data_IF_309359045044
#
_entry.id   IF_309359045044
#
_cell.length_a   1.000
_cell.length_b   1.000
_cell.length_c   1.000
_cell.angle_alpha   90.00
_cell.angle_beta   90.00
_cell.angle_gamma   90.00
#
_symmetry.space_group_name_H-M   'P 1'
#
loop_
_entity.id
_entity.type
_entity.pdbx_description
1 polymer ?
#
# COMPACT_ATOMS: atom_id res chain seq x y z
N UNK A 1 7.04 -28.68 -17.91
CA UNK A 1 7.39 -27.86 -16.65
C UNK A 1 6.53 -26.67 -16.88
N UNK A 2 4.91 -26.69 -16.22
CA UNK A 2 3.86 -25.22 -16.26
C UNK A 2 5.23 -24.38 -15.61
N UNK A 3 5.10 -23.50 -16.60
CA UNK A 3 5.65 -21.77 -15.60
C UNK A 3 4.45 -21.82 -14.20
N UNK A 4 4.70 -21.24 -13.03
CA UNK A 4 4.06 -21.01 -11.72
C UNK A 4 2.98 -19.74 -12.41
N UNK A 5 1.72 -19.88 -12.89
CA UNK A 5 0.59 -18.77 -12.81
C UNK A 5 1.40 -17.74 -12.00
N UNK A 6 1.83 -16.40 -12.09
CA UNK A 6 1.70 -15.22 -10.92
C UNK A 6 0.23 -15.61 -10.08
N UNK A 7 0.76 -15.20 -9.10
CA UNK A 7 -0.75 -14.94 -8.01
C UNK A 7 -1.76 -13.82 -8.28
N UNK A 8 -2.80 -13.65 -7.74
CA UNK A 8 -4.02 -12.81 -8.46
C UNK A 8 -3.12 -11.49 -8.01
N UNK A 9 -3.35 -10.34 -7.88
CA UNK A 9 -2.43 -9.24 -8.35
C UNK A 9 -2.76 -8.38 -6.59
N UNK A 10 -4.21 -8.99 -5.92
CA UNK A 10 -4.41 -8.66 -4.79
C UNK A 10 -3.63 -9.72 -3.79
N UNK A 11 -3.09 -11.21 -4.18
CA UNK A 11 -2.04 -11.91 -3.56
C UNK A 11 -1.28 -10.91 -3.65
N UNK A 12 -0.54 -10.70 -4.41
CA UNK A 12 0.81 -9.96 -4.46
C UNK A 12 0.62 -9.11 -3.89
N UNK A 13 -0.47 -8.21 -3.40
CA UNK A 13 -0.53 -6.81 -2.75
C UNK A 13 -0.41 -7.18 -1.60
N UNK A 14 -1.00 -8.47 -0.43
CA UNK A 14 -1.13 -8.57 0.52
C UNK A 14 0.43 -9.31 0.67
N UNK A 15 0.61 -9.87 0.31
CA UNK A 15 2.35 -10.06 0.39
C UNK A 15 3.77 -8.84 0.32
N UNK A 16 3.35 -8.33 -0.31
CA UNK A 16 3.96 -6.89 -0.21
C UNK A 16 3.95 -6.04 1.05
N UNK A 17 2.23 -6.28 1.40
CA UNK A 17 2.02 -5.56 2.73
C UNK A 17 2.69 -6.07 3.91
N UNK A 18 2.78 -7.37 3.90
CA UNK A 18 2.99 -8.51 4.65
C UNK A 18 4.78 -8.53 4.81
N UNK A 19 5.17 -8.54 4.07
CA UNK A 19 6.49 -8.26 4.08
C UNK A 19 6.94 -6.94 4.75
N UNK A 20 6.38 -5.75 4.20
CA UNK A 20 6.67 -4.69 4.93
C UNK A 20 6.05 -4.93 6.49
N UNK A 21 5.07 -5.20 6.96
CA UNK A 21 4.81 -5.45 8.50
C UNK A 21 5.87 -6.48 9.19
N UNK A 22 6.39 -7.10 8.80
CA UNK A 22 7.69 -7.96 9.14
C UNK A 22 8.78 -7.00 9.25
N UNK A 23 8.84 -6.35 8.33
CA UNK A 23 10.68 -5.83 8.40
C UNK A 23 9.81 -4.49 9.60
N UNK A 24 8.67 -3.90 9.49
CA UNK A 24 8.42 -3.06 10.70
C UNK A 24 8.39 -3.54 12.05
N UNK A 25 8.25 -4.46 12.30
CA UNK A 25 7.98 -5.52 13.32
C UNK A 25 9.68 -5.89 13.58
N UNK A 26 9.89 -6.26 13.18
CA UNK A 26 11.69 -6.43 13.63
C UNK A 26 12.42 -5.78 13.17
N UNK A 27 12.08 -4.17 12.72
CA UNK A 27 13.24 -3.65 13.13
C UNK A 27 12.42 -2.06 13.61
N UNK A 28 11.99 -1.75 14.82
CA UNK A 28 11.05 -1.10 15.23
C UNK A 28 11.46 0.58 14.92
N UNK A 29 12.87 0.54 15.19
CA UNK A 29 13.30 1.97 15.45
C UNK A 29 13.86 2.83 13.93
N UNK A 30 14.44 1.57 13.44
CA UNK A 30 14.46 2.34 11.96
C UNK A 30 12.89 2.50 11.39
N UNK A 31 11.83 1.88 11.92
CA UNK A 31 10.43 1.85 11.25
C UNK A 31 10.18 3.31 11.53
N UNK A 32 10.26 3.98 13.45
CA UNK A 32 9.77 4.73 13.68
C UNK A 32 10.75 6.32 13.08
N UNK A 33 11.90 6.04 12.86
CA UNK A 33 12.68 7.57 12.17
C UNK A 33 11.88 7.49 11.01
N UNK A 34 11.26 6.54 10.10
CA UNK A 34 10.54 6.78 8.86
C UNK A 34 9.25 7.02 8.69
N UNK A 35 8.63 6.56 9.90
CA UNK A 35 7.26 7.17 9.82
C UNK A 35 6.55 7.13 11.20
N UNK A 36 7.38 7.61 12.07
CA UNK A 36 7.41 7.89 13.34
C UNK A 36 6.87 9.69 13.43
N UNK A 37 6.96 10.03 14.65
CA UNK A 37 6.94 11.90 14.95
C UNK A 37 8.22 12.08 14.43
N UNK A 38 8.08 13.20 13.72
CA UNK A 38 9.32 13.91 13.13
C UNK A 38 10.44 14.47 14.92
N UNK A 39 11.98 13.90 14.42
CA UNK A 39 12.88 14.31 15.19
C UNK A 39 12.72 16.26 15.00
N UNK A 40 12.39 16.56 16.40
CA UNK A 40 13.06 18.34 16.15
C UNK A 40 14.33 18.72 15.75
N UNK A 41 14.43 19.06 14.99
CA UNK A 41 15.26 20.27 14.27
C UNK A 41 16.66 19.18 13.58
N UNK A 42 15.76 17.85 13.12
CA UNK A 42 16.60 16.88 11.94
C UNK A 42 15.83 17.01 11.14
N UNK A 43 16.72 17.30 9.99
CA UNK A 43 16.35 17.43 8.73
C UNK A 43 17.43 16.06 7.76
N UNK A 44 16.50 14.94 7.14
CA UNK A 44 16.82 14.46 6.20
C UNK A 44 17.42 14.73 5.32
N UNK A 45 18.69 14.05 5.02
CA UNK A 45 19.77 14.51 3.47
C UNK A 45 18.66 14.27 2.36
N UNK A 46 18.74 14.99 1.61
CA UNK A 46 17.72 14.60 -0.10
C UNK A 46 17.68 13.02 -0.56
N UNK A 47 19.38 12.65 -0.16
CA UNK A 47 19.88 11.26 -0.58
C UNK A 47 19.09 10.07 -0.01
N UNK A 48 18.32 10.46 0.97
CA UNK A 48 17.45 9.45 1.91
C UNK A 48 16.29 9.41 1.09
N UNK A 49 15.75 10.32 0.35
CA UNK A 49 14.48 9.89 -0.52
C UNK A 49 14.43 8.87 -1.17
N UNK A 50 15.13 8.49 -1.82
CA UNK A 50 15.19 7.61 -3.26
C UNK A 50 15.59 5.99 -2.36
N UNK A 51 15.71 5.43 -1.57
CA UNK A 51 15.37 4.21 -0.49
C UNK A 51 14.30 4.59 -0.31
N UNK A 52 13.88 5.43 0.60
CA UNK A 52 12.16 5.71 1.03
C UNK A 52 11.56 5.57 0.32
N UNK A 53 11.17 6.03 -0.98
CA UNK A 53 10.11 5.79 -2.09
C UNK A 53 10.16 4.37 -2.65
N UNK A 54 10.91 3.44 -2.53
CA UNK A 54 11.29 2.41 -2.54
C UNK A 54 9.64 1.32 -2.94
N UNK A 55 9.30 1.23 -1.42
CA UNK A 55 7.91 0.84 -0.86
C UNK A 55 6.87 1.00 -1.85
N UNK A 56 6.55 2.53 -1.89
CA UNK A 56 5.50 2.85 -2.89
C UNK A 56 5.91 2.89 -4.14
N UNK A 57 7.07 2.74 -4.92
CA UNK A 57 7.41 2.21 -6.55
C UNK A 57 6.82 0.51 -6.70
N UNK A 58 6.91 -0.31 -5.75
CA UNK A 58 6.54 -1.60 -5.57
C UNK A 58 5.20 -1.61 -6.03
N UNK A 59 4.57 -0.83 -5.10
CA UNK A 59 2.82 -0.95 -4.94
C UNK A 59 2.33 -0.03 -6.56
N UNK A 60 2.96 0.99 -6.43
CA UNK A 60 2.79 1.39 -8.49
C UNK A 60 2.76 0.35 -9.27
N UNK A 61 4.35 -0.08 -9.47
CA UNK A 61 4.30 -1.04 -10.13
C UNK A 61 2.79 -1.91 -10.21
N UNK A 62 2.70 -2.81 -8.84
CA UNK A 62 1.58 -3.43 -9.19
C UNK A 62 0.25 -3.64 -9.55
N UNK A 63 -0.60 -1.89 -9.46
CA UNK A 63 -1.44 -1.46 -10.02
C UNK A 63 -0.79 -1.16 -11.87
N UNK A 64 0.27 -0.57 -12.32
CA UNK A 64 0.30 -0.65 -13.34
C UNK A 64 0.70 -1.72 -13.95
N UNK A 65 1.36 -3.21 -13.77
CA UNK A 65 0.89 -4.39 -14.31
C UNK A 65 -0.68 -4.37 -14.03
N UNK A 66 -1.31 -4.72 -13.53
CA UNK A 66 -2.63 -4.94 -12.91
C UNK A 66 -3.45 -3.82 -14.02
N UNK A 67 -3.39 -3.04 -14.52
CA UNK A 67 -3.78 -2.03 -15.49
C UNK A 67 -3.58 -2.41 -16.60
N UNK A 68 -2.74 -2.54 -17.21
CA UNK A 68 -1.88 -3.57 -18.68
C UNK A 68 -2.37 -4.16 -18.66
N UNK A 69 -3.28 -5.38 -17.61
CA UNK A 69 -3.62 -6.61 -17.70
C UNK A 69 -5.23 -7.17 -17.80
N UNK A 70 -5.97 -5.92 -18.50
CA UNK A 70 -7.39 -5.06 -17.18
C UNK A 70 -7.50 -6.09 -16.56
N UNK A 71 -6.43 -6.48 -15.09
CA UNK A 71 -7.07 -6.91 -14.13
C UNK A 71 -7.33 -5.35 -12.54
N UNK A 72 -7.10 -4.17 -13.04
CA UNK A 72 -7.44 -3.59 -12.35
C UNK A 72 -9.13 -2.94 -12.76
N UNK A 73 -10.00 -2.85 -11.74
CA UNK A 73 -10.84 -2.04 -11.89
C UNK A 73 -11.06 -0.73 -10.88
N UNK A 74 -11.27 0.34 -12.19
CA UNK A 74 -10.94 1.52 -11.42
C UNK A 74 -12.18 1.81 -10.20
N UNK A 75 -10.94 2.57 -9.17
CA UNK A 75 -12.33 2.81 -8.11
C UNK A 75 -13.24 3.76 -8.81
N UNK A 76 -14.16 4.56 -8.21
CA UNK A 76 -15.03 5.10 -8.28
C UNK A 76 -14.49 6.79 -7.30
N UNK A 77 -14.69 8.11 -8.18
CA UNK A 77 -14.23 8.97 -7.71
C UNK A 77 -15.24 10.51 -7.56
N UNK A 78 -15.11 10.78 -6.05
CA UNK A 78 -15.98 12.02 -6.44
C UNK A 78 -15.63 12.95 -7.28
N UNK A 79 -16.51 14.09 -7.64
CA UNK A 79 -16.40 15.03 -8.54
C UNK A 79 -15.06 16.15 -8.18
N UNK A 80 -15.43 16.25 -6.96
CA UNK A 80 -14.76 17.18 -5.97
C UNK A 80 -13.31 16.63 -6.07
N UNK A 81 -13.27 16.12 -6.07
CA UNK A 81 -11.72 15.49 -5.93
C UNK A 81 -10.63 14.79 -7.11
N UNK A 82 -11.54 15.38 -8.26
CA UNK A 82 -11.06 15.32 -9.57
C UNK A 82 -9.76 15.97 -9.78
N UNK A 83 -9.78 16.97 -9.88
CA UNK A 83 -8.87 17.81 -10.24
C UNK A 83 -7.29 17.20 -9.37
N UNK A 84 -7.60 16.84 -7.91
CA UNK A 84 -6.59 16.43 -6.66
C UNK A 84 -5.90 15.19 -7.54
N UNK A 85 -6.74 13.86 -8.27
CA UNK A 85 -6.58 12.87 -8.52
C UNK A 85 -5.82 13.14 -9.21
N UNK A 86 -5.70 13.76 -10.47
CA UNK A 86 -5.18 14.20 -11.82
C UNK A 86 -3.24 14.88 -11.20
N UNK A 87 -3.82 15.67 -10.65
CA UNK A 87 -2.33 15.96 -9.95
C UNK A 87 -1.44 14.89 -9.69
N UNK A 88 -2.38 14.26 -8.30
CA UNK A 88 -1.22 12.99 -8.02
C UNK A 88 -1.16 12.04 -9.03
N UNK A 89 -1.60 11.77 -9.78
CA UNK A 89 -1.48 10.96 -10.82
C UNK A 89 -0.29 11.39 -12.09
N UNK A 90 -0.56 12.55 -12.44
CA UNK A 90 0.68 13.50 -13.05
C UNK A 90 2.08 13.38 -12.26
N UNK A 91 2.20 13.25 -10.92
CA UNK A 91 3.31 13.47 -9.81
C UNK A 91 3.71 12.20 -9.79
N UNK A 92 3.36 10.87 -9.56
CA UNK A 92 3.42 9.69 -8.83
C UNK A 92 3.21 8.39 -10.02
N UNK A 93 2.37 8.49 -10.85
CA UNK A 93 1.69 7.42 -11.55
C UNK A 93 1.15 8.24 -12.83
N UNK A 94 1.47 8.84 -13.81
CA UNK A 94 1.12 9.16 -14.91
C UNK A 94 0.33 8.11 -16.13
N UNK A 95 0.88 6.89 -15.59
CA UNK A 95 -0.21 5.76 -16.60
C UNK A 95 -0.95 5.37 -15.95
N UNK A 96 -1.43 5.91 -14.79
CA UNK A 96 -2.38 4.94 -14.02
C UNK A 96 -3.44 6.08 -14.30
N UNK A 97 -4.69 5.49 -14.17
CA UNK A 97 -5.77 6.41 -14.11
C UNK A 97 -6.02 7.42 -12.89
N UNK A 98 -6.28 8.30 -12.52
CA UNK A 98 -6.44 9.61 -11.30
C UNK A 98 -7.15 8.70 -10.45
N UNK A 99 -8.00 8.15 -10.40
CA UNK A 99 -9.07 7.75 -9.21
C UNK A 99 -8.10 6.33 -8.72
N UNK A 100 -7.33 5.79 -9.50
CA UNK A 100 -6.11 4.45 -9.09
C UNK A 100 -5.45 4.50 -8.01
N UNK A 101 -4.56 6.27 -8.85
CA UNK A 101 -3.85 6.85 -8.14
C UNK A 101 -3.96 7.53 -6.54
N UNK A 102 -5.20 8.49 -6.79
CA UNK A 102 -5.59 8.63 -5.31
C UNK A 102 -6.11 7.71 -4.26
N UNK A 103 -6.69 6.78 -4.74
CA UNK A 103 -6.88 5.41 -4.08
C UNK A 103 -5.43 4.64 -2.92
N UNK A 104 -4.82 4.71 -4.34
CA UNK A 104 -3.61 4.11 -4.20
C UNK A 104 -2.72 5.30 -2.24
N UNK A 105 -2.60 6.70 -2.64
CA UNK A 105 -2.50 7.35 -1.59
C UNK A 105 -2.90 7.06 -0.66
N UNK A 106 -4.20 7.16 -0.54
CA UNK A 106 -5.09 6.40 0.55
C UNK A 106 -5.10 5.41 0.87
N UNK A 107 -4.56 4.33 0.41
CA UNK A 107 -4.63 2.80 0.69
C UNK A 107 -3.12 2.69 1.20
N UNK A 108 -2.01 3.47 0.99
CA UNK A 108 -0.76 3.56 1.49
C UNK A 108 -0.99 3.98 3.10
N UNK A 109 -1.40 5.36 3.23
CA UNK A 109 -1.57 6.05 4.20
C UNK A 109 -2.02 5.12 5.35
N UNK A 110 -3.25 4.13 5.14
CA UNK A 110 -4.04 3.28 6.13
C UNK A 110 -2.82 1.97 6.17
N UNK A 111 -2.22 2.16 5.42
CA UNK A 111 -1.27 0.42 5.28
C UNK A 111 -0.45 1.06 6.67
N UNK A 112 0.46 1.95 6.69
CA UNK A 112 1.54 2.50 7.26
C UNK A 112 0.87 3.19 8.78
N UNK A 113 -0.93 3.47 9.03
CA UNK A 113 -1.25 4.06 9.87
C UNK A 113 -1.91 1.88 10.71
N UNK A 114 -2.10 1.32 10.06
CA UNK A 114 -2.42 -0.37 10.56
C UNK A 114 -0.84 -0.81 11.14
N UNK A 115 0.21 -0.60 10.49
CA UNK A 115 1.47 -1.03 10.78
C UNK A 115 1.74 -0.37 12.24
N UNK A 116 1.81 1.30 11.89
CA UNK A 116 1.95 2.06 13.25
C UNK A 116 1.24 1.89 14.71
N UNK A 117 0.15 1.29 14.47
CA UNK A 117 -0.70 1.22 15.61
C UNK A 117 -0.50 -0.21 16.38
N UNK A 118 -0.26 -1.10 15.37
CA UNK A 118 0.52 -2.53 16.03
C UNK A 118 1.87 -1.89 17.13
N UNK A 119 2.38 -1.54 16.10
CA UNK A 119 3.89 -1.44 16.14
C UNK A 119 4.02 0.07 17.77
N UNK A 120 3.09 0.77 17.71
CA UNK A 120 2.92 1.32 18.99
C UNK A 120 2.16 1.16 19.74
N UNK A 121 1.54 -0.04 19.70
CA UNK A 121 0.96 -0.43 21.10
C UNK A 121 -0.62 -0.18 21.09
N UNK A 122 -1.22 0.21 20.56
CA UNK A 122 -2.55 0.66 19.99
C UNK A 122 -3.06 -0.72 20.08
N UNK A 123 -3.08 -1.36 19.20
CA UNK A 123 -3.74 -3.07 19.22
C UNK A 123 -3.44 -3.82 20.73
N UNK A 124 -2.79 -3.36 21.91
CA UNK A 124 -2.56 -4.51 23.25
C UNK A 124 -4.27 -4.30 23.54
N UNK A 125 -4.75 -5.44 23.91
CA UNK A 125 -5.81 -5.68 24.55
C UNK A 125 -6.72 -5.25 23.39
N UNK A 126 -6.68 -5.25 21.77
CA UNK A 126 -7.71 -5.22 21.37
C UNK A 126 -7.99 -6.21 19.90
N UNK A 127 -6.26 -6.32 19.61
CA UNK A 127 -6.68 -7.03 18.26
C UNK A 127 -5.45 -8.05 18.76
N UNK A 128 -6.05 -9.26 19.27
CA UNK A 128 -4.88 -10.45 19.73
C UNK A 128 -4.22 -11.33 18.47
N UNK A 129 -5.34 -11.90 17.73
CA UNK A 129 -5.34 -12.37 16.32
C UNK A 129 -4.53 -11.26 15.55
N UNK A 130 -3.13 -10.73 15.64
CA UNK A 130 -2.70 -9.98 14.47
C UNK A 130 -2.49 -9.97 13.01
N UNK A 131 -1.72 -11.11 12.88
CA UNK A 131 -1.91 -11.61 11.92
C UNK A 131 -2.54 -11.66 11.08
N UNK A 132 -3.64 -12.32 11.15
CA UNK A 132 -5.02 -12.80 10.47
C UNK A 132 -5.65 -11.15 10.29
N UNK A 133 -5.63 -10.63 11.17
CA UNK A 133 -6.06 -8.94 11.21
C UNK A 133 -5.48 -8.59 10.08
N UNK A 134 -4.51 -8.58 10.03
CA UNK A 134 -3.33 -7.64 8.65
C UNK A 134 -3.52 -7.96 7.47
N UNK A 135 -3.77 -9.58 7.94
CA UNK A 135 -4.02 -10.07 6.34
C UNK A 135 -5.25 -9.92 5.63
N UNK A 136 -5.88 -9.49 6.44
CA UNK A 136 -7.78 -9.72 6.03
C UNK A 136 -7.78 -8.04 5.41
N UNK A 137 -7.70 -7.13 6.51
CA UNK A 137 -7.13 -5.47 6.36
C UNK A 137 -6.61 -5.17 4.96
N UNK A 138 -5.41 -5.56 4.87
CA UNK A 138 -4.33 -5.82 3.59
C UNK A 138 -5.37 -5.93 2.09
N UNK A 139 -5.79 -7.15 2.49
CA UNK A 139 -6.50 -7.50 1.54
C UNK A 139 -8.02 -6.84 0.80
N UNK A 140 -8.47 -6.06 1.98
CA UNK A 140 -9.25 -4.67 1.92
C UNK A 140 -9.26 -3.77 1.43
N UNK A 141 -7.43 -3.22 1.41
CA UNK A 141 -6.91 -2.09 0.99
C UNK A 141 -6.22 -2.44 -0.69
N UNK A 142 -5.94 -3.76 -0.74
CA UNK A 142 -5.72 -4.56 -2.52
C UNK A 142 -7.53 -4.10 -3.10
N UNK A 143 -8.54 -4.53 -2.54
CA UNK A 143 -9.93 -3.82 -3.10
C UNK A 143 -10.45 -2.59 -3.47
N UNK A 144 -9.86 -1.90 -2.36
CA UNK A 144 -9.98 -0.26 -2.50
C UNK A 144 -9.65 0.27 -3.68
N UNK A 145 -8.19 -0.26 -3.72
CA UNK A 145 -7.41 0.45 -5.09
C UNK A 145 -7.60 -0.04 -6.37
N UNK A 146 -8.38 -0.66 -6.42
CA UNK A 146 -9.42 -1.73 -7.67
C UNK A 146 -8.71 -3.09 -7.72
N UNK A 147 -7.71 -3.86 -7.32
CA UNK A 147 -7.04 -4.93 -7.57
C UNK A 147 -8.23 -6.67 -6.76
N UNK A 148 -9.15 -7.17 -8.13
CA UNK A 148 -10.10 -7.84 -7.73
C UNK A 148 -8.81 -9.50 -7.32
N UNK A 149 -9.34 -9.78 -6.26
CA UNK A 149 -9.29 -11.25 -5.94
C UNK A 149 -9.73 -12.03 -7.51
N UNK A 150 -8.94 -13.42 -7.49
CA UNK A 150 -9.81 -14.52 -8.62
C UNK A 150 -11.59 -14.52 -8.28
N UNK A 151 -12.25 -14.16 -9.03
CA UNK A 151 -13.52 -14.33 -9.23
C UNK A 151 -13.88 -15.91 -8.88
N UNK A 152 -14.30 -15.88 -6.98
CA UNK A 152 -14.56 -17.23 -6.82
C UNK A 152 -15.27 -17.89 -7.67
N UNK A 153 -15.05 -19.02 -7.99
CA UNK A 153 -15.66 -19.89 -9.48
C UNK A 153 -17.06 -19.81 -9.28
N UNK A 154 -17.91 -19.43 -10.14
CA UNK A 154 -19.58 -20.27 -10.24
C UNK A 154 -19.47 -21.80 -10.73
#
# INVERSE_FOLDING_TARGET
RARPHPAPYAERWVAVAGAVREWALAHPHEYALIYGSPVPGYSAPMDTVGPASRVGMVFIGLLRDAFRADGLAVPPLAPELRGEAERIAAEIAPDLPPAAALALVAAWAQLFGLISFELFGQFNRMVEAREAFFRQAAGELARSVGLRGRPAGR
#
